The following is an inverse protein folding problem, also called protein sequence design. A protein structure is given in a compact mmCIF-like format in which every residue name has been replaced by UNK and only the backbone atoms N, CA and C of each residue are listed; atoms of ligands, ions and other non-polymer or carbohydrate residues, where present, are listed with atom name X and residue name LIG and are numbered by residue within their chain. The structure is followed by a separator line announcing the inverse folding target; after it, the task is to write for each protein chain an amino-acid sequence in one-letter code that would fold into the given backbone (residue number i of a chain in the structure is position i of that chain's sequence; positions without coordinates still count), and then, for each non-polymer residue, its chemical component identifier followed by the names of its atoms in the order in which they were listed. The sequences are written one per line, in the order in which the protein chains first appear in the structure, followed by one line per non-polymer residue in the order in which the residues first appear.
data_IF_440281067172
#
_entry.id   IF_440281067172
#
_cell.length_a   1.000
_cell.length_b   1.000
_cell.length_c   1.000
_cell.angle_alpha   90.00
_cell.angle_beta   90.00
_cell.angle_gamma   90.00
#
_symmetry.space_group_name_H-M   'P 1'
#
loop_
_entity.id
_entity.type
_entity.pdbx_description
1 polymer ?
#
# COMPACT_ATOMS: atom_id res chain seq x y z
N UNK A 1 -10.50 -21.36 -21.25
CA UNK A 1 -10.26 -19.87 -20.42
C UNK A 1 -9.03 -20.69 -19.64
N UNK A 2 -7.78 -20.03 -20.03
CA UNK A 2 -6.42 -20.27 -19.35
C UNK A 2 -6.57 -19.52 -18.25
N UNK A 3 -6.89 -19.71 -16.64
CA UNK A 3 -6.63 -18.48 -15.92
C UNK A 3 -4.92 -18.23 -15.56
N UNK A 4 -4.76 -17.05 -16.32
CA UNK A 4 -3.25 -16.42 -16.27
C UNK A 4 -2.77 -17.01 -15.16
N UNK A 5 -2.02 -17.68 -14.58
CA UNK A 5 -1.33 -17.38 -13.24
C UNK A 5 -1.04 -16.40 -13.10
N UNK A 6 -1.71 -15.61 -11.90
CA UNK A 6 -1.26 -14.56 -11.39
C UNK A 6 0.08 -13.74 -11.28
N UNK A 7 1.08 -13.54 -12.11
CA UNK A 7 2.00 -12.80 -11.69
C UNK A 7 1.88 -12.37 -10.60
N UNK A 8 2.70 -13.17 -9.52
CA UNK A 8 2.69 -11.77 -8.09
C UNK A 8 3.97 -11.01 -8.37
N UNK A 9 3.75 -9.47 -8.85
CA UNK A 9 4.87 -8.94 -9.14
C UNK A 9 4.99 -8.19 -7.60
N UNK A 10 6.05 -7.64 -7.35
CA UNK A 10 6.67 -7.27 -6.16
C UNK A 10 5.76 -5.89 -5.63
N UNK A 11 5.48 -4.92 -6.42
CA UNK A 11 4.49 -4.10 -6.63
C UNK A 11 2.94 -4.18 -6.05
N UNK A 12 2.76 -5.86 -6.63
CA UNK A 12 1.44 -6.20 -6.36
C UNK A 12 1.64 -6.57 -4.72
N UNK A 13 2.54 -7.08 -4.23
CA UNK A 13 3.06 -7.50 -3.03
C UNK A 13 2.90 -6.37 -1.92
N UNK A 14 3.30 -5.48 -2.27
CA UNK A 14 3.32 -3.98 -1.91
C UNK A 14 2.62 -3.57 -1.65
N UNK A 15 1.36 -3.28 -2.62
CA UNK A 15 -0.32 -2.86 -2.54
C UNK A 15 -0.65 -3.53 -0.99
N UNK A 16 -0.58 -4.76 -1.06
CA UNK A 16 -1.07 -5.79 -0.15
C UNK A 16 -0.92 -4.85 1.33
N UNK A 17 0.64 -5.34 1.22
CA UNK A 17 1.58 -4.97 2.85
C UNK A 17 1.42 -3.60 3.08
N UNK A 18 1.01 -2.49 2.20
CA UNK A 18 0.65 -0.90 2.43
C UNK A 18 -0.70 -0.82 3.33
N UNK A 19 -1.64 -1.64 2.52
CA UNK A 19 -3.19 -1.65 3.02
C UNK A 19 -2.91 -2.57 4.73
N UNK A 20 -2.18 -3.27 4.48
CA UNK A 20 -2.42 -3.90 6.26
C UNK A 20 -1.60 -2.85 6.71
N UNK A 21 -0.44 -2.32 6.40
CA UNK A 21 0.11 -1.26 7.59
C UNK A 21 -0.77 0.21 7.71
N UNK A 22 -1.18 0.30 6.61
CA UNK A 22 -2.12 1.54 6.99
C UNK A 22 -3.51 1.35 8.24
N UNK A 23 -3.76 0.10 8.18
CA UNK A 23 -4.97 -0.32 8.85
C UNK A 23 -4.45 -0.74 10.26
N UNK A 24 -3.16 -1.34 10.60
CA UNK A 24 -2.74 -1.84 11.65
C UNK A 24 -1.51 -0.25 12.61
N UNK A 25 -1.64 0.87 11.78
CA UNK A 25 -1.24 1.94 12.37
C UNK A 25 -2.34 2.76 12.82
N UNK A 26 -3.15 2.51 12.01
CA UNK A 26 -4.86 3.31 12.67
C UNK A 26 -5.18 2.45 14.21
N UNK A 27 -4.90 1.01 14.04
CA UNK A 27 -5.17 0.63 14.98
C UNK A 27 -4.65 1.00 15.98
N UNK A 28 -3.71 1.22 16.53
CA UNK A 28 -2.36 1.44 17.22
C UNK A 28 -2.84 2.99 17.62
N UNK A 29 -3.00 3.55 16.61
CA UNK A 29 -3.33 5.71 16.89
C UNK A 29 -4.80 5.32 17.40
N UNK A 30 -5.86 4.79 17.33
CA UNK A 30 -7.15 4.52 18.65
C UNK A 30 -6.60 4.11 19.88
N UNK A 31 -5.81 3.02 19.90
CA UNK A 31 -5.19 2.61 21.29
C UNK A 31 -4.19 4.01 22.08
N UNK A 32 -3.94 4.72 21.06
CA UNK A 32 -2.89 5.81 21.56
C UNK A 32 -3.33 6.58 22.76
N UNK A 33 -2.84 6.64 23.71
CA UNK A 33 -2.98 7.59 25.42
C UNK A 33 -3.18 8.95 24.88
N UNK A 34 -1.80 9.42 24.01
CA UNK A 34 -1.78 10.53 24.40
C UNK A 34 -2.31 10.69 22.60
N UNK A 35 -2.87 12.28 22.41
CA UNK A 35 -3.43 13.01 21.48
C UNK A 35 -1.90 12.99 20.53
N UNK A 36 -0.88 13.80 20.54
CA UNK A 36 0.50 13.72 19.46
C UNK A 36 0.97 12.26 18.87
N UNK A 37 0.88 11.39 20.03
CA UNK A 37 1.56 10.09 19.44
C UNK A 37 -0.07 9.63 18.35
N UNK A 38 -1.28 9.86 19.05
CA UNK A 38 -2.07 9.48 17.76
C UNK A 38 -2.18 10.38 16.70
N UNK A 39 -1.71 11.52 16.78
CA UNK A 39 -1.58 12.44 15.69
C UNK A 39 -0.51 11.74 14.75
N UNK A 40 0.99 11.24 15.62
CA UNK A 40 1.59 11.10 14.90
C UNK A 40 1.52 9.36 13.70
N UNK A 41 0.94 8.76 14.37
CA UNK A 41 0.63 7.40 13.96
C UNK A 41 -0.32 7.38 12.63
N UNK A 42 -1.79 8.36 12.92
CA UNK A 42 -1.70 8.64 11.60
C UNK A 42 -1.77 9.53 10.67
N UNK A 43 -0.51 10.00 10.59
CA UNK A 43 0.09 10.52 9.56
C UNK A 43 1.53 9.51 8.81
N UNK A 44 1.67 8.35 9.51
CA UNK A 44 2.12 7.22 9.30
C UNK A 44 1.33 6.19 8.47
N UNK A 45 0.04 6.27 8.98
CA UNK A 45 -1.24 6.01 8.08
C UNK A 45 -1.19 6.47 6.65
N UNK A 46 -1.65 7.92 6.79
CA UNK A 46 -1.90 8.63 5.60
C UNK A 46 -1.02 8.06 4.58
N UNK A 47 0.52 8.58 5.31
CA UNK A 47 1.87 7.69 4.31
C UNK A 47 1.76 6.65 3.43
N UNK A 48 2.17 5.53 4.66
CA UNK A 48 1.21 3.96 4.05
C UNK A 48 0.33 3.78 2.94
N UNK A 49 -0.83 4.45 3.14
CA UNK A 49 -1.89 4.71 1.87
C UNK A 49 -1.19 5.20 0.82
N UNK A 50 -0.45 6.27 0.57
CA UNK A 50 0.24 7.05 -0.45
C UNK A 50 1.17 6.26 -0.87
N UNK A 51 1.95 4.90 -0.48
CA UNK A 51 3.12 4.52 -0.79
C UNK A 51 2.02 3.50 -1.63
N UNK A 52 1.23 2.44 -0.62
CA UNK A 52 0.01 1.94 -1.31
C UNK A 52 -0.86 2.15 -2.91
N UNK A 53 -0.94 4.05 -2.86
CA UNK A 53 -1.46 4.14 -4.30
C UNK A 53 -0.52 4.39 -5.21
N UNK A 54 1.10 4.30 -4.83
CA UNK A 54 1.94 4.36 -5.88
C UNK A 54 2.35 3.00 -6.55
N UNK A 55 2.00 2.27 -5.56
CA UNK A 55 2.81 0.64 -6.09
C UNK A 55 1.55 0.38 -6.95
N UNK A 56 -0.61 0.85 -6.55
CA UNK A 56 -1.00 0.18 -7.48
C UNK A 56 -0.69 1.11 -8.60
N UNK A 57 -0.34 2.19 -8.76
CA UNK A 57 -0.43 2.64 -9.81
C UNK A 57 1.42 2.57 -11.09
N UNK A 58 2.25 1.95 -10.58
CA UNK A 58 2.83 0.56 -11.08
C UNK A 58 2.41 -0.08 -11.56
N UNK A 59 1.53 -0.92 -11.05
CA UNK A 59 0.79 -2.36 -11.32
C UNK A 59 0.00 -2.09 -12.27
N UNK A 60 -0.81 -0.68 -12.51
CA UNK A 60 -1.17 -0.16 -13.56
C UNK A 60 -0.80 -0.23 -14.78
N UNK A 61 0.18 0.54 -14.59
CA UNK A 61 1.17 1.13 -16.04
C UNK A 61 1.61 -0.34 -16.34
N UNK A 62 2.05 -1.35 -15.83
CA UNK A 62 2.84 -2.46 -15.81
C UNK A 62 1.64 -3.80 -16.92
N UNK A 63 0.27 -3.33 -16.26
CA UNK A 63 -0.56 -4.13 -16.81
C UNK A 63 -1.04 -3.10 -18.72
N UNK A 64 -0.54 -2.15 -18.53
CA UNK A 64 -0.91 -1.43 -19.77
C UNK A 64 -0.03 -1.22 -20.45
N UNK A 65 1.40 -2.34 -20.29
CA UNK A 65 2.03 -2.43 -21.38
C UNK A 65 3.08 -1.25 -21.40
N UNK A 66 2.98 -0.41 -20.21
CA UNK A 66 3.53 0.81 -20.67
C UNK A 66 4.69 1.15 -19.62
N UNK A 67 5.42 -0.01 -19.18
CA UNK A 67 6.24 -0.36 -18.30
C UNK A 67 7.81 0.51 -19.12
N UNK A 68 8.39 1.57 -18.69
CA UNK A 68 9.66 1.27 -19.63
C UNK A 68 10.28 0.27 -19.32
N UNK A 69 10.91 -0.38 -20.31
CA UNK A 69 12.13 -1.31 -19.99
C UNK A 69 13.18 -0.44 -19.24
N UNK A 70 13.69 -1.51 -19.10
CA UNK A 70 15.15 -1.11 -17.62
C UNK A 70 16.09 -0.92 -18.45
#
# INVERSE_FOLDING_TARGET
MAAQAERITLDGQLVGYWAREAGRLEALATAARFGWQRRRLLRKAAAARAQGARSEAREAARADGTAPAA
#
